data_IF_425619145849
#
_entry.id   IF_425619145849
#
_cell.length_a   1.000
_cell.length_b   1.000
_cell.length_c   1.000
_cell.angle_alpha   90.00
_cell.angle_beta   90.00
_cell.angle_gamma   90.00
#
_symmetry.space_group_name_H-M   'P 1'
#
loop_
_entity.id
_entity.type
_entity.pdbx_description
1 polymer ?
#
# COMPACT_ATOMS: atom_id res chain seq x y z
N UNK A 1 -8.19 11.78 6.76
CA UNK A 1 -8.13 13.30 6.79
C UNK A 1 -9.25 13.23 5.77
N UNK A 2 -10.25 14.23 6.09
CA UNK A 2 -11.08 14.57 4.97
C UNK A 2 -10.63 15.65 4.13
N UNK A 3 -10.55 16.07 2.70
CA UNK A 3 -10.81 16.73 1.75
C UNK A 3 -11.24 19.16 1.91
N UNK A 4 -12.20 18.62 3.37
CA UNK A 4 -12.84 19.39 3.72
C UNK A 4 -14.25 20.70 3.10
N UNK A 5 -14.03 19.90 1.86
CA UNK A 5 -15.31 20.52 0.88
C UNK A 5 -16.07 19.38 0.27
N UNK A 6 -15.47 18.44 -0.16
CA UNK A 6 -16.56 17.11 -0.66
C UNK A 6 -17.03 16.36 0.78
N UNK A 7 -16.01 16.39 1.81
CA UNK A 7 -16.14 15.50 3.00
C UNK A 7 -15.25 14.35 2.48
N UNK A 8 -14.77 14.00 1.55
CA UNK A 8 -14.24 12.85 0.85
C UNK A 8 -13.03 12.42 1.97
N UNK A 9 -12.57 11.60 2.01
CA UNK A 9 -11.37 10.87 2.48
C UNK A 9 -10.05 11.36 1.44
N UNK A 10 -9.48 12.28 2.20
CA UNK A 10 -7.95 12.39 1.51
C UNK A 10 -7.35 11.21 2.27
N UNK A 11 -6.40 10.13 0.90
CA UNK A 11 -5.69 9.34 1.20
C UNK A 11 -4.47 9.36 0.77
N UNK A 12 -3.51 8.93 1.67
CA UNK A 12 -1.95 9.13 1.07
C UNK A 12 -1.47 8.13 -0.01
N UNK A 13 -1.13 8.48 -1.01
CA UNK A 13 -0.52 7.38 -1.96
C UNK A 13 0.68 7.89 -2.24
N UNK A 14 1.74 7.35 -2.60
CA UNK A 14 2.94 7.49 -3.12
C UNK A 14 3.39 5.83 -3.63
N UNK A 15 3.86 7.20 -4.78
CA UNK A 15 5.00 6.07 -6.02
C UNK A 15 6.26 5.39 -4.53
N UNK A 16 6.11 4.24 -5.47
CA UNK A 16 7.07 3.21 -4.82
C UNK A 16 7.49 2.60 -5.56
N UNK A 17 8.60 1.67 -5.70
CA UNK A 17 9.69 0.66 -6.52
C UNK A 17 9.09 -0.70 -5.55
N UNK A 18 8.29 -1.63 -6.35
CA UNK A 18 8.53 -2.99 -5.89
C UNK A 18 9.05 -3.49 -6.47
N UNK A 19 9.93 -4.45 -6.15
CA UNK A 19 11.26 -5.41 -6.83
C UNK A 19 12.13 -4.34 -7.71
N UNK A 20 11.75 -4.02 -8.81
CA UNK A 20 11.55 -3.56 -10.39
C UNK A 20 10.80 -2.50 -10.68
N UNK A 21 9.75 -2.61 -10.77
CA UNK A 21 8.05 -1.79 -10.96
C UNK A 21 7.85 -0.73 -10.02
N UNK A 22 7.75 0.35 -10.47
CA UNK A 22 7.51 1.19 -10.28
C UNK A 22 5.98 1.45 -9.82
N UNK A 23 4.95 1.71 -8.84
CA UNK A 23 3.25 1.51 -8.93
C UNK A 23 3.09 2.91 -7.60
N UNK A 24 1.68 3.71 -7.60
CA UNK A 24 1.84 3.97 -6.57
C UNK A 24 0.94 3.05 -5.45
N UNK A 25 1.39 3.37 -4.28
CA UNK A 25 0.60 3.03 -3.43
C UNK A 25 0.08 3.33 -2.63
N UNK A 26 -0.99 2.89 -2.21
CA UNK A 26 -2.28 3.64 -1.23
C UNK A 26 -1.38 3.16 0.36
N UNK A 27 -1.61 4.13 1.41
CA UNK A 27 -1.21 4.36 2.38
C UNK A 27 -2.68 3.53 3.30
N UNK A 28 -2.69 2.64 3.95
CA UNK A 28 -3.73 2.41 4.67
C UNK A 28 -3.91 1.90 6.16
N UNK A 29 -3.06 2.87 7.00
CA UNK A 29 -2.98 2.13 8.21
C UNK A 29 -3.97 1.53 9.13
N UNK A 30 -4.99 1.21 8.58
CA UNK A 30 -6.87 0.66 9.23
C UNK A 30 -6.55 -1.18 8.76
N UNK A 31 -5.80 -1.09 7.31
CA UNK A 31 -5.85 -2.24 6.60
C UNK A 31 -4.90 -3.10 7.85
N UNK A 32 -5.37 -4.02 7.96
CA UNK A 32 -4.76 -5.34 8.64
C UNK A 32 -3.83 -6.50 8.22
N UNK A 33 -3.49 -6.02 6.75
CA UNK A 33 -2.37 -6.93 6.26
C UNK A 33 -2.04 -5.71 4.76
N UNK A 34 -1.04 -6.07 4.17
CA UNK A 34 -1.04 -5.29 2.83
C UNK A 34 -2.06 -6.22 1.55
N UNK A 35 -1.72 -5.32 0.89
CA UNK A 35 -2.39 -5.73 -0.59
C UNK A 35 -1.74 -5.89 -2.34
N UNK A 36 -1.80 -6.62 -3.21
CA UNK A 36 -1.15 -6.25 -4.53
C UNK A 36 -2.25 -6.67 -5.44
N UNK A 37 -2.65 -5.70 -6.38
CA UNK A 37 -3.79 -6.03 -7.50
C UNK A 37 -3.20 -7.30 -8.05
N UNK A 38 -3.83 -7.87 -8.75
CA UNK A 38 -3.64 -8.87 -9.72
C UNK A 38 -2.95 -8.60 -10.96
N UNK A 39 -2.93 -7.61 -11.34
CA UNK A 39 -2.27 -7.02 -12.61
C UNK A 39 -0.53 -6.72 -12.02
N UNK A 40 -0.67 -5.96 -10.77
CA UNK A 40 1.17 -6.07 -10.24
C UNK A 40 1.64 -7.20 -9.93
N UNK A 41 0.76 -8.30 -9.55
CA UNK A 41 1.36 -9.66 -8.98
C UNK A 41 1.91 -10.47 -10.67
N UNK A 42 1.15 -10.47 -11.30
CA UNK A 42 1.57 -10.68 -12.79
C UNK A 42 2.50 -10.45 -13.90
N UNK A 43 2.66 -8.96 -13.42
CA UNK A 43 3.77 -8.37 -13.68
C UNK A 43 4.92 -8.43 -13.57
N UNK A 44 5.14 -8.41 -12.21
CA UNK A 44 6.50 -9.34 -11.21
C UNK A 44 6.78 -10.36 -11.57
N UNK A 45 5.71 -11.10 -12.10
CA UNK A 45 6.11 -12.65 -12.48
C UNK A 45 6.82 -13.87 -11.50
N UNK A 46 5.82 -12.56 -10.14
CA UNK A 46 6.51 -13.53 -8.89
C UNK A 46 5.46 -15.20 -8.49
N UNK A 47 5.75 -16.11 -7.79
CA UNK A 47 4.96 -17.44 -7.77
C UNK A 47 4.55 -17.06 -5.86
N UNK A 48 3.35 -17.18 -5.66
CA UNK A 48 3.38 -17.02 -3.89
C UNK A 48 4.15 -17.72 -3.05
N UNK A 49 4.00 -17.06 -1.98
CA UNK A 49 5.16 -18.37 -1.20
C UNK A 49 4.18 -18.98 -0.17
N UNK A 50 3.19 -18.87 0.13
CA UNK A 50 2.15 -19.86 0.88
C UNK A 50 0.55 -19.58 -0.30
N UNK A 51 -0.27 -19.99 0.03
CA UNK A 51 -1.55 -20.16 -0.11
C UNK A 51 -2.21 -20.89 1.39
N UNK A 52 -4.01 -19.79 1.23
CA UNK A 52 -4.55 -20.17 2.25
C UNK A 52 -5.85 -20.21 1.92
N UNK A 53 -6.84 -20.91 2.68
CA UNK A 53 -8.26 -20.82 2.35
C UNK A 53 -8.83 -20.44 3.68
N UNK A 54 -8.88 -19.21 3.74
CA UNK A 54 -9.73 -18.68 5.19
C UNK A 54 -11.57 -18.51 4.45
N UNK A 55 -11.80 -18.79 5.69
CA UNK A 55 -13.51 -18.81 5.99
C UNK A 55 -14.17 -17.24 6.45
N UNK A 56 -14.46 -16.66 5.40
CA UNK A 56 -14.66 -15.21 5.89
C UNK A 56 -16.24 -15.04 6.09
N UNK A 57 -16.44 -14.98 7.41
CA UNK A 57 -18.09 -14.15 7.63
C UNK A 57 -18.24 -12.79 7.04
N UNK A 58 -19.52 -12.50 6.21
CA UNK A 58 -19.87 -11.50 5.88
C UNK A 58 -21.75 -11.63 6.64
N UNK A 59 -21.79 -10.36 6.31
CA UNK A 59 -23.19 -9.86 7.39
C UNK A 59 -24.49 -11.12 7.20
N UNK A 60 -24.87 -11.82 6.18
CA UNK A 60 -25.81 -12.59 5.79
C UNK A 60 -25.03 -13.95 5.33
N UNK A 61 -23.79 -13.91 5.24
CA UNK A 61 -22.94 -15.07 4.46
C UNK A 61 -21.73 -15.90 5.21
N UNK A 62 -21.50 -16.65 4.61
CA UNK A 62 -19.88 -17.42 4.86
C UNK A 62 -19.43 -17.51 3.85
N UNK A 63 -18.47 -16.94 3.15
CA UNK A 63 -17.58 -17.50 2.46
C UNK A 63 -16.66 -18.01 2.43
N UNK A 64 -15.69 -19.14 1.70
CA UNK A 64 -14.46 -19.47 1.95
C UNK A 64 -13.59 -19.56 0.78
N UNK A 65 -12.65 -18.11 1.07
CA UNK A 65 -11.63 -17.55 -0.14
C UNK A 65 -10.44 -18.13 0.04
N UNK A 66 -9.94 -18.86 -1.10
CA UNK A 66 -8.15 -19.10 -1.43
C UNK A 66 -7.49 -17.50 -1.66
N UNK A 67 -6.67 -17.30 -0.25
CA UNK A 67 -5.85 -16.01 -0.02
C UNK A 67 -4.60 -16.39 -0.60
N UNK A 68 -3.83 -15.74 -1.70
CA UNK A 68 -2.17 -15.99 -2.07
C UNK A 68 -1.46 -15.06 -1.61
N UNK A 69 -0.70 -15.51 -1.10
CA UNK A 69 0.94 -14.36 -0.27
C UNK A 69 1.79 -14.37 -0.98
N UNK A 70 2.77 -13.49 -1.18
CA UNK A 70 3.84 -13.22 -1.87
C UNK A 70 4.51 -11.94 -0.99
N UNK A 71 5.79 -12.73 -0.86
CA UNK A 71 6.88 -11.88 -0.53
C UNK A 71 7.64 -10.78 -1.61
N UNK A 72 7.81 -9.72 -1.55
CA UNK A 72 8.02 -8.53 -1.81
C UNK A 72 8.77 -7.56 -1.49
N UNK A 73 10.20 -6.87 -2.02
CA UNK A 73 10.43 -5.99 -1.72
C UNK A 73 10.12 -4.55 -2.15
N UNK A 74 10.02 -3.56 -0.92
CA UNK A 74 9.27 -2.20 -1.26
C UNK A 74 10.63 -1.16 -1.34
N UNK A 75 10.97 -0.67 -2.13
CA UNK A 75 12.12 0.62 -2.02
C UNK A 75 11.28 1.90 -2.13
N UNK A 76 11.76 2.96 -1.58
CA UNK A 76 11.92 4.65 -2.05
C UNK A 76 12.36 4.60 -3.51
N UNK A 77 11.98 5.66 -4.29
CA UNK A 77 12.36 5.87 -5.95
C UNK A 77 13.54 5.91 -5.88
N UNK A 78 14.33 6.66 -4.67
CA UNK A 78 16.42 6.90 -4.79
C UNK A 78 16.54 5.92 -4.40
N UNK A 79 15.90 4.68 -3.94
CA UNK A 79 16.51 3.32 -3.34
C UNK A 79 17.30 3.33 -1.72
N UNK A 80 16.86 4.40 -1.26
CA UNK A 80 17.58 4.78 0.47
C UNK A 80 16.65 4.03 1.28
N UNK A 81 15.46 3.82 1.38
CA UNK A 81 14.34 3.25 2.08
C UNK A 81 13.98 1.96 1.36
N UNK A 82 14.12 0.97 2.00
CA UNK A 82 13.71 -0.53 1.31
C UNK A 82 13.30 -1.27 2.93
N UNK A 83 11.96 -2.15 2.51
CA UNK A 83 11.25 -2.75 3.10
C UNK A 83 10.75 -4.10 2.71
N UNK A 84 11.28 -5.21 3.01
CA UNK A 84 10.25 -6.59 2.72
C UNK A 84 8.57 -6.60 3.23
N UNK A 85 7.88 -7.10 2.24
CA UNK A 85 6.62 -6.89 2.69
C UNK A 85 6.23 -8.36 2.29
N UNK A 86 4.53 -8.67 2.96
CA UNK A 86 3.90 -10.41 2.74
C UNK A 86 2.58 -9.66 1.91
N UNK A 87 2.40 -9.60 1.28
CA UNK A 87 1.95 -9.05 -0.52
C UNK A 87 0.32 -10.17 -0.46
N UNK A 88 -0.84 -9.56 0.08
CA UNK A 88 -2.24 -10.22 -0.74
C UNK A 88 -2.29 -10.06 -1.71
N UNK A 89 -2.81 -11.30 -3.08
CA UNK A 89 -3.06 -10.93 -4.01
C UNK A 89 -4.62 -10.49 -3.72
N UNK A 90 -5.10 -9.57 -5.02
CA UNK A 90 -6.68 -8.97 -4.56
C UNK A 90 -6.70 -8.71 -6.26
N UNK A 91 -7.84 -9.36 -6.24
CA UNK A 91 -8.40 -9.30 -7.71
C UNK A 91 -9.93 -8.76 -7.55
N UNK A 92 -10.26 -7.78 -7.47
CA UNK A 92 -10.75 -6.75 -7.20
C UNK A 92 -10.61 -5.23 -7.79
N UNK A 93 -11.10 -4.95 -9.03
CA UNK A 93 -11.61 -3.85 -9.56
C UNK A 93 -11.71 -2.87 -9.27
N UNK A 94 -12.37 -2.66 -8.16
CA UNK A 94 -13.21 -1.47 -7.51
C UNK A 94 -11.69 -1.21 -6.10
N UNK A 95 -10.65 -1.26 -6.22
CA UNK A 95 -10.00 -1.34 -5.62
C UNK A 95 -8.63 -0.43 -6.34
N UNK A 96 -8.80 -0.92 -7.35
CA UNK A 96 -7.92 -0.15 -8.55
C UNK A 96 -7.72 0.92 -8.72
N UNK A 97 -8.82 1.92 -8.03
CA UNK A 97 -8.65 3.11 -8.40
C UNK A 97 -9.22 4.12 -7.23
N UNK A 98 -8.69 5.50 -6.61
CA UNK A 98 -9.01 6.42 -5.94
C UNK A 98 -9.63 7.70 -6.59
N UNK A 99 -9.99 8.47 -6.06
CA UNK A 99 -9.99 10.02 -6.76
C UNK A 99 -8.66 10.58 -6.31
N UNK A 100 -8.25 11.47 -7.09
CA UNK A 100 -7.06 12.43 -6.90
C UNK A 100 -7.12 13.32 -6.37
N UNK A 101 -6.62 13.71 -4.77
CA UNK A 101 -6.72 14.30 -4.19
C UNK A 101 -6.34 15.96 -4.59
N UNK A 102 -5.84 16.13 -5.46
CA UNK A 102 -4.75 17.35 -6.14
C UNK A 102 -3.82 17.86 -4.59
N UNK A 103 -2.78 17.14 -5.01
CA UNK A 103 -1.73 16.96 -3.84
C UNK A 103 -1.27 18.21 -4.15
N UNK A 104 -1.07 18.96 -5.25
CA UNK A 104 0.04 20.07 -5.74
C UNK A 104 -0.97 21.34 -4.86
N UNK A 105 -2.23 20.76 -5.03
CA UNK A 105 -2.94 22.03 -4.48
C UNK A 105 -3.22 22.28 -3.03
N UNK A 106 -2.80 20.95 -2.37
CA UNK A 106 -3.09 20.28 -0.70
C UNK A 106 -1.64 20.84 -0.38
N UNK A 107 -0.27 21.11 -1.41
CA UNK A 107 0.13 21.30 -0.74
C UNK A 107 0.65 22.98 -0.12
N UNK A 108 0.58 24.08 -1.76
CA UNK A 108 0.34 24.76 -1.72
C UNK A 108 -0.75 25.65 -0.59
N UNK A 109 -1.99 25.08 -0.34
CA UNK A 109 -2.69 25.65 0.92
C UNK A 109 -2.21 25.25 2.13
N UNK A 110 -1.68 23.70 2.22
CA UNK A 110 -1.23 24.32 3.87
C UNK A 110 0.27 24.12 4.23
N UNK A 111 0.70 25.15 4.35
CA UNK A 111 1.88 25.56 4.99
C UNK A 111 2.74 24.08 5.53
N UNK A 112 2.36 23.68 6.68
CA UNK A 112 2.90 22.56 6.90
C UNK A 112 3.49 21.27 6.42
N UNK A 113 2.81 21.52 4.82
CA UNK A 113 3.42 20.47 4.02
C UNK A 113 4.56 20.87 3.36
N UNK A 114 5.05 22.47 3.44
CA UNK A 114 5.88 22.36 2.24
C UNK A 114 7.49 22.40 2.32
N UNK A 115 7.63 21.22 3.48
CA UNK A 115 8.53 19.78 3.02
C UNK A 115 8.50 18.99 2.41
N UNK A 116 7.35 18.75 1.92
CA UNK A 116 6.99 17.18 1.70
C UNK A 116 7.06 17.34 0.35
N UNK A 117 8.02 16.61 -0.18
CA UNK A 117 8.16 15.89 -1.66
C UNK A 117 6.98 15.07 -2.14
N UNK A 118 6.31 15.28 -2.98
CA UNK A 118 5.29 14.24 -3.70
C UNK A 118 5.75 13.98 -5.21
N UNK A 119 6.26 12.80 -5.54
CA UNK A 119 6.75 12.36 -7.05
C UNK A 119 5.88 11.58 -7.88
N UNK A 120 3.92 12.59 -7.50
CA UNK A 120 3.01 12.44 -8.50
C UNK A 120 2.36 13.41 -9.49
N UNK A 121 2.73 14.18 -10.26
CA UNK A 121 2.22 15.45 -11.18
C UNK A 121 0.90 14.17 -11.99
N UNK A 122 0.61 12.81 -11.67
CA UNK A 122 -0.54 12.45 -12.30
C UNK A 122 -2.09 13.33 -12.34
N UNK A 123 -2.42 14.34 -13.39
CA UNK A 123 -3.69 15.12 -13.50
C UNK A 123 -4.82 14.36 -13.48
N UNK A 124 -4.74 12.94 -13.58
CA UNK A 124 -6.05 12.36 -13.90
C UNK A 124 -6.96 12.55 -13.23
N UNK A 125 -8.40 12.51 -13.11
CA UNK A 125 -9.63 12.60 -11.69
C UNK A 125 -8.89 11.03 -11.17
N UNK A 126 -8.68 10.22 -11.60
CA UNK A 126 -8.73 8.78 -10.64
C UNK A 126 -7.11 8.45 -10.81
N UNK A 127 -6.37 8.25 -10.38
CA UNK A 127 -4.82 7.49 -9.99
C UNK A 127 -5.45 5.82 -9.74
N UNK A 128 -4.44 5.16 -10.60
CA UNK A 128 -4.32 3.88 -10.07
C UNK A 128 -3.77 3.17 -8.44
N UNK A 129 -4.35 2.32 -8.29
CA UNK A 129 -3.62 1.79 -7.26
C UNK A 129 -3.52 0.72 -7.12
N UNK A 130 -2.53 0.06 -7.23
CA UNK A 130 -2.13 -1.36 -7.35
C UNK A 130 -1.47 -1.57 -6.59
N UNK A 131 -0.96 -1.19 -5.08
CA UNK A 131 -0.65 -1.39 -4.09
C UNK A 131 -0.81 -0.78 -2.81
N UNK A 132 -1.77 -1.69 -1.38
CA UNK A 132 -2.14 -1.05 -0.45
C UNK A 132 -1.27 -1.47 0.68
N UNK A 133 -0.50 -0.62 1.36
CA UNK A 133 0.17 -1.02 2.31
C UNK A 133 -0.43 -1.00 3.83
N UNK A 134 -0.08 -1.88 4.66
CA UNK A 134 -1.56 -2.06 6.07
C UNK A 134 -0.35 -2.13 6.74
N UNK A 135 -1.05 -1.97 8.50
CA UNK A 135 -0.05 -1.90 9.60
C UNK A 135 0.97 -3.37 10.33
N UNK A 136 0.20 -4.29 9.32
CA UNK A 136 0.93 -5.39 9.08
C UNK A 136 2.68 -5.69 9.34
N UNK A 137 2.80 -4.39 8.38
CA UNK A 137 4.71 -3.89 8.08
C UNK A 137 4.95 -3.21 8.93
N UNK A 138 4.66 -2.32 9.38
CA UNK A 138 4.89 -1.48 10.43
C UNK A 138 5.52 -1.80 11.90
N UNK A 139 4.26 -3.16 12.42
CA UNK A 139 4.51 -3.56 13.30
C UNK A 139 5.83 -5.06 13.19
N UNK A 140 5.73 -5.17 12.32
CA UNK A 140 7.14 -6.79 11.85
C UNK A 140 8.45 -6.43 11.47
N UNK A 141 8.55 -4.58 10.97
CA UNK A 141 10.14 -3.82 11.24
C UNK A 141 10.24 -3.30 12.40
N UNK A 142 9.21 -2.60 13.43
CA UNK A 142 9.35 -2.73 14.38
C UNK A 142 10.18 -3.44 15.30
N UNK A 143 9.66 -5.09 15.47
CA UNK A 143 10.26 -6.26 16.18
C UNK A 143 11.46 -6.32 15.63
N UNK A 144 11.58 -6.15 14.54
CA UNK A 144 13.36 -6.32 14.11
C UNK A 144 14.25 -5.49 14.54
N UNK A 145 13.61 -4.23 14.22
CA UNK A 145 14.96 -3.25 14.87
C UNK A 145 15.02 -3.58 16.55
N UNK A 146 13.99 -3.69 17.11
CA UNK A 146 13.97 -4.05 18.69
C UNK A 146 14.93 -5.49 18.63
N UNK A 147 14.54 -6.54 18.10
CA UNK A 147 15.70 -7.88 18.16
C UNK A 147 16.91 -7.46 17.55
N UNK A 148 17.39 -6.72 17.00
CA UNK A 148 18.37 -6.07 16.41
C UNK A 148 19.28 -5.59 17.64
N UNK A 149 18.71 -5.11 18.59
CA UNK A 149 19.33 -3.90 19.81
C UNK A 149 19.39 -5.31 20.88
N UNK A 150 18.80 -6.09 21.16
CA UNK A 150 18.83 -7.30 21.76
C UNK A 150 20.42 -8.09 21.72
N UNK A 151 20.71 -8.19 20.59
CA UNK A 151 21.42 -8.92 19.91
C UNK A 151 23.05 -8.44 20.03
N UNK A 152 22.95 -6.89 20.45
CA UNK A 152 23.83 -6.23 20.64
C UNK A 152 24.52 -5.77 22.12
N UNK A 153 23.99 -6.33 22.58
CA UNK A 153 24.32 -6.23 24.49
C UNK A 153 24.84 -8.13 24.59
#
# INVERSE_FOLDING_TARGET
MTDGVSGDGIFPIMTVRVNDIMCQALIDSGAGSSYASAKLIDTLKIKPCEIKRQRINMLMTTQTARMEFYDAKISSIDGKYKMNVNLTKVDKTELLSINNPDYKRLIEQYQHLESVKIYDDDTKPQLPVHLVLGNSEYVRNKNQHEASRWKQL
#
